data_IF_339667874401
#
_entry.id   IF_339667874401
#
_cell.length_a   1.000
_cell.length_b   1.000
_cell.length_c   1.000
_cell.angle_alpha   90.00
_cell.angle_beta   90.00
_cell.angle_gamma   90.00
#
_symmetry.space_group_name_H-M   'P 1'
#
loop_
_entity.id
_entity.type
_entity.pdbx_description
1 polymer ?
#
# COMPACT_ATOMS: atom_id res chain seq x y z
N UNK A 1 44.75 -9.45 27.21
CA UNK A 1 44.68 -10.92 26.57
C UNK A 1 43.23 -11.06 25.63
N UNK A 2 43.73 -10.69 24.01
CA UNK A 2 42.97 -10.96 23.05
C UNK A 2 43.59 -11.00 22.10
N UNK A 3 43.63 -11.99 21.75
CA UNK A 3 44.85 -13.24 20.03
C UNK A 3 44.56 -12.19 19.31
N UNK A 4 45.43 -11.54 18.71
CA UNK A 4 45.84 -11.38 17.23
C UNK A 4 45.45 -12.14 16.37
N UNK A 5 44.35 -12.39 15.36
CA UNK A 5 43.94 -13.75 14.39
C UNK A 5 45.23 -13.30 12.92
N UNK A 6 46.60 -13.04 12.97
CA UNK A 6 47.00 -13.49 12.02
C UNK A 6 46.07 -14.28 10.83
N UNK A 7 45.43 -13.62 9.83
CA UNK A 7 44.97 -14.21 9.26
C UNK A 7 46.43 -13.83 7.22
N UNK A 8 46.72 -14.61 7.02
CA UNK A 8 47.58 -15.55 6.66
C UNK A 8 47.35 -14.36 4.88
N UNK A 9 48.20 -13.67 4.43
CA UNK A 9 48.82 -13.22 3.02
C UNK A 9 48.21 -14.28 1.93
N UNK A 10 46.69 -14.45 1.66
CA UNK A 10 46.32 -14.98 0.84
C UNK A 10 45.93 -14.25 -0.59
N UNK A 11 46.39 -14.07 -1.53
CA UNK A 11 46.00 -13.28 -3.38
C UNK A 11 44.50 -13.16 -2.89
N UNK A 12 44.42 -11.84 -2.29
CA UNK A 12 43.11 -11.06 -2.72
C UNK A 12 43.74 -10.27 -4.42
N UNK A 13 42.81 -11.56 -5.04
CA UNK A 13 42.15 -11.56 -6.15
C UNK A 13 41.45 -10.00 -6.40
N UNK A 14 42.05 -8.65 -6.94
CA UNK A 14 41.78 -7.67 -6.99
C UNK A 14 40.90 -8.07 -8.12
N UNK A 15 39.10 -8.02 -8.25
CA UNK A 15 38.20 -8.79 -8.68
C UNK A 15 38.57 -6.78 -9.85
N UNK A 16 38.88 -6.80 -10.97
CA UNK A 16 38.69 -5.97 -12.09
C UNK A 16 37.48 -4.78 -11.71
N UNK A 17 37.35 -3.84 -11.31
CA UNK A 17 36.34 -2.87 -10.78
C UNK A 17 36.13 -2.60 -12.26
N UNK A 18 35.07 -2.85 -12.60
CA UNK A 18 34.19 -2.85 -14.27
C UNK A 18 33.46 -1.14 -13.88
N UNK A 19 34.01 -0.23 -14.16
CA UNK A 19 32.54 0.89 -14.25
C UNK A 19 31.91 1.19 -15.02
N UNK A 20 31.72 0.20 -16.33
CA UNK A 20 31.54 -0.15 -17.05
C UNK A 20 29.65 -0.91 -17.08
N UNK A 21 30.07 -1.56 -15.62
CA UNK A 21 28.58 -2.64 -15.58
C UNK A 21 28.06 -1.59 -14.83
N UNK A 22 28.62 -1.07 -13.26
CA UNK A 22 27.70 0.03 -12.57
C UNK A 22 26.82 0.63 -13.46
N UNK A 23 28.03 1.89 -14.44
CA UNK A 23 27.13 2.80 -15.17
C UNK A 23 25.66 2.19 -16.39
N UNK A 24 26.31 0.89 -16.86
CA UNK A 24 25.46 -0.05 -17.53
C UNK A 24 23.77 -0.22 -16.26
N UNK A 25 23.91 -0.78 -15.24
CA UNK A 25 23.35 -0.98 -14.29
C UNK A 25 22.35 -0.03 -14.46
N UNK A 26 22.95 0.90 -13.93
CA UNK A 26 22.24 2.63 -13.79
C UNK A 26 21.56 2.90 -15.02
N UNK A 27 21.91 2.75 -15.99
CA UNK A 27 21.45 3.37 -17.00
C UNK A 27 20.10 2.81 -17.67
N UNK A 28 20.53 0.82 -17.62
CA UNK A 28 19.53 0.10 -17.56
C UNK A 28 17.98 0.53 -16.45
N UNK A 29 18.32 0.44 -14.95
CA UNK A 29 17.57 1.35 -14.16
C UNK A 29 16.77 2.40 -14.54
N UNK A 30 17.45 3.50 -15.23
CA UNK A 30 16.93 4.96 -14.56
C UNK A 30 16.01 4.95 -16.16
N UNK A 31 16.66 4.21 -17.39
CA UNK A 31 15.57 4.72 -18.70
C UNK A 31 14.58 3.72 -18.18
N UNK A 32 14.76 2.23 -17.24
CA UNK A 32 13.00 1.64 -17.82
C UNK A 32 12.59 2.08 -16.16
N UNK A 33 12.75 2.82 -15.22
CA UNK A 33 11.93 2.93 -14.02
C UNK A 33 10.84 4.44 -14.73
N UNK A 34 11.76 5.49 -15.19
CA UNK A 34 11.20 6.52 -16.04
C UNK A 34 10.27 6.45 -17.61
N UNK A 35 10.45 4.93 -18.12
CA UNK A 35 9.88 4.67 -19.38
C UNK A 35 8.75 4.05 -18.84
N UNK A 36 8.81 3.07 -18.08
CA UNK A 36 7.45 2.21 -17.91
C UNK A 36 6.69 2.19 -16.75
N UNK A 37 6.94 3.03 -15.29
CA UNK A 37 6.28 3.84 -14.32
C UNK A 37 5.36 4.92 -14.21
N UNK A 38 4.31 4.55 -14.31
CA UNK A 38 3.48 5.85 -14.26
C UNK A 38 2.68 6.13 -13.19
N UNK A 39 2.55 7.14 -12.62
CA UNK A 39 2.11 7.32 -11.55
C UNK A 39 0.84 8.95 -10.80
N UNK A 40 -0.50 8.93 -11.25
CA UNK A 40 -1.45 9.56 -10.94
C UNK A 40 -2.06 9.73 -9.64
N UNK A 41 -1.84 10.89 -8.88
CA UNK A 41 -2.13 10.78 -7.62
C UNK A 41 -3.62 12.11 -7.36
N UNK A 42 -4.61 11.70 -7.18
CA UNK A 42 -5.64 12.70 -6.81
C UNK A 42 -6.15 12.94 -5.84
N UNK A 43 -6.39 14.05 -5.10
CA UNK A 43 -6.30 14.58 -3.68
C UNK A 43 -7.90 14.57 -3.65
N UNK A 44 -8.56 13.89 -2.44
CA UNK A 44 -10.05 14.46 -2.09
C UNK A 44 -10.43 14.54 -0.71
N UNK A 45 -9.42 14.82 -0.08
CA UNK A 45 -9.95 15.38 1.74
C UNK A 45 -10.69 16.25 1.47
N UNK A 46 -10.82 17.32 1.00
CA UNK A 46 -12.11 18.61 0.56
C UNK A 46 -12.47 18.28 -0.28
N UNK A 47 -13.80 17.62 -0.67
CA UNK A 47 -13.96 17.31 -2.28
C UNK A 47 -15.48 18.03 -1.62
N UNK A 48 -15.80 18.64 -3.11
CA UNK A 48 -17.07 19.68 -2.75
C UNK A 48 -18.30 18.25 -2.73
N UNK A 49 -19.45 18.47 -2.31
CA UNK A 49 -20.46 17.19 -2.36
C UNK A 49 -21.53 18.04 -3.58
N UNK A 50 -22.33 17.13 -4.15
CA UNK A 50 -22.71 17.18 -5.33
C UNK A 50 -23.75 18.64 -5.03
N UNK A 51 -23.94 19.04 -3.79
CA UNK A 51 -25.10 19.83 -3.13
C UNK A 51 -23.55 21.32 -2.91
N UNK A 52 -22.33 21.35 -3.27
CA UNK A 52 -22.00 22.36 -3.25
C UNK A 52 -20.95 23.15 -1.89
N UNK A 53 -21.22 22.12 -1.01
CA UNK A 53 -20.72 22.11 0.23
C UNK A 53 -19.30 21.32 0.25
N UNK A 54 -18.46 21.89 0.94
CA UNK A 54 -17.07 21.41 1.33
C UNK A 54 -17.72 20.20 2.10
N UNK A 55 -16.54 19.25 2.28
CA UNK A 55 -16.40 18.64 3.23
C UNK A 55 -15.68 18.74 4.57
N UNK A 56 -15.28 20.25 4.78
CA UNK A 56 -14.39 20.82 5.77
C UNK A 56 -15.14 21.21 6.65
N UNK A 57 -16.33 21.20 6.47
CA UNK A 57 -17.22 21.82 7.75
C UNK A 57 -18.08 21.04 8.46
N UNK A 58 -18.13 19.45 8.01
CA UNK A 58 -18.15 18.19 8.76
C UNK A 58 -17.55 17.99 10.03
N UNK A 59 -17.43 18.47 11.19
CA UNK A 59 -17.16 18.07 12.65
C UNK A 59 -17.44 16.67 13.16
N UNK A 60 -18.87 16.47 12.73
CA UNK A 60 -19.93 15.42 13.27
C UNK A 60 -20.38 14.21 12.31
N UNK A 61 -19.74 12.93 11.98
CA UNK A 61 -19.83 12.03 11.69
C UNK A 61 -21.34 11.13 12.00
N UNK A 62 -21.90 11.64 12.40
CA UNK A 62 -23.72 11.24 12.06
C UNK A 62 -24.47 11.50 11.30
N UNK A 63 -23.96 10.26 10.05
CA UNK A 63 -25.51 10.00 9.16
C UNK A 63 -26.27 9.20 9.36
N UNK A 64 -27.84 9.63 9.85
CA UNK A 64 -28.50 8.17 9.49
C UNK A 64 -28.87 7.98 8.18
N UNK A 65 -28.81 8.74 7.32
CA UNK A 65 -29.54 8.33 5.91
C UNK A 65 -28.69 9.29 3.82
N UNK A 66 -27.51 9.42 4.45
CA UNK A 66 -26.74 9.87 3.01
C UNK A 66 -25.45 10.09 2.93
N UNK A 67 -24.49 9.14 2.16
CA UNK A 67 -23.04 8.92 2.40
C UNK A 67 -22.80 10.57 1.44
N UNK A 68 -22.04 11.24 1.66
CA UNK A 68 -21.13 12.19 0.78
C UNK A 68 -20.67 11.70 -0.18
N UNK A 69 -21.00 11.88 -1.28
CA UNK A 69 -20.51 11.21 -2.41
C UNK A 69 -19.86 12.80 -3.10
N UNK A 70 -18.66 12.17 -3.52
CA UNK A 70 -17.60 12.85 -3.84
C UNK A 70 -17.43 12.92 -5.90
N UNK A 71 -16.98 14.06 -6.66
CA UNK A 71 -17.15 13.72 -7.93
C UNK A 71 -15.74 14.25 -8.36
N UNK A 72 -15.15 14.12 -8.75
CA UNK A 72 -13.91 14.67 -9.16
C UNK A 72 -13.61 13.93 -10.90
N UNK A 73 -13.80 15.14 -11.63
CA UNK A 73 -13.27 14.77 -13.08
C UNK A 73 -11.72 15.33 -13.37
N UNK A 74 -10.97 14.67 -14.26
CA UNK A 74 -9.94 14.86 -14.44
C UNK A 74 -9.42 13.70 -16.01
N UNK A 75 -8.41 14.24 -16.76
CA UNK A 75 -7.88 13.75 -17.68
C UNK A 75 -6.53 13.24 -17.78
N UNK A 76 -6.67 11.75 -18.50
CA UNK A 76 -5.22 11.21 -18.97
C UNK A 76 -5.08 11.65 -19.90
N UNK A 77 -3.93 12.01 -19.84
CA UNK A 77 -3.92 12.99 -20.97
C UNK A 77 -2.46 11.61 -22.15
N UNK A 78 -1.98 10.13 -21.90
CA UNK A 78 -1.28 9.51 -22.14
C UNK A 78 -2.31 8.11 -21.81
N UNK A 79 -2.26 6.78 -22.68
CA UNK A 79 -2.33 5.97 -22.64
C UNK A 79 -2.12 4.81 -21.38
N UNK A 80 -2.64 5.04 -20.36
CA UNK A 80 -1.58 3.59 -19.43
C UNK A 80 -1.76 2.68 -20.04
N UNK A 81 -0.66 1.82 -20.29
CA UNK A 81 -0.67 0.36 -20.67
C UNK A 81 -0.34 -0.76 -19.78
N UNK A 82 -0.52 -1.67 -19.73
CA UNK A 82 -0.29 -3.10 -18.73
C UNK A 82 -1.03 -2.72 -17.48
N UNK A 83 -1.07 -3.58 -17.00
CA UNK A 83 -1.19 -4.01 -15.38
C UNK A 83 -1.51 -2.49 -14.15
N UNK A 84 -2.81 -2.15 -14.59
CA UNK A 84 -3.12 -0.69 -13.85
C UNK A 84 -3.40 -1.39 -12.48
N UNK A 85 -3.14 -0.41 -11.22
CA UNK A 85 -3.61 -1.15 -9.94
C UNK A 85 -4.09 0.40 -9.13
N UNK A 86 -5.05 0.28 -8.68
CA UNK A 86 -5.61 1.60 -8.06
C UNK A 86 -5.68 1.53 -6.40
N UNK A 87 -5.24 2.38 -5.74
CA UNK A 87 -4.92 2.73 -4.86
C UNK A 87 -5.75 3.90 -3.76
N UNK A 88 -5.49 3.72 -2.38
CA UNK A 88 -5.87 4.84 -1.54
C UNK A 88 -4.71 4.90 -1.16
N UNK A 89 -4.39 6.01 -0.52
CA UNK A 89 -3.50 7.00 -0.01
C UNK A 89 -3.52 7.71 1.22
N UNK A 90 -3.05 7.62 1.96
CA UNK A 90 -3.08 8.42 3.58
C UNK A 90 -1.77 8.98 3.99
N UNK A 91 -1.97 10.15 4.20
CA UNK A 91 -0.83 11.07 4.58
C UNK A 91 -0.97 11.49 6.13
N UNK A 92 -0.09 12.08 6.80
CA UNK A 92 0.12 12.01 8.08
C UNK A 92 -1.21 10.93 9.12
N UNK A 93 -0.50 9.68 9.08
CA UNK A 93 -2.19 8.73 9.29
C UNK A 93 -0.47 7.95 10.08
N UNK A 94 -0.49 7.62 11.44
CA UNK A 94 0.20 7.19 12.09
C UNK A 94 0.43 5.59 12.47
N UNK A 95 -0.05 4.88 11.35
CA UNK A 95 -0.28 3.58 11.55
C UNK A 95 1.21 2.50 12.25
N UNK A 96 2.61 3.05 12.31
CA UNK A 96 3.70 2.57 12.99
C UNK A 96 3.65 3.10 14.38
N UNK A 97 2.81 3.39 15.03
CA UNK A 97 2.82 3.51 16.46
C UNK A 97 2.84 2.48 17.11
N UNK A 98 3.85 1.90 17.81
CA UNK A 98 4.06 0.82 18.96
C UNK A 98 2.38 -0.14 19.31
N UNK A 99 1.84 1.33 19.88
CA UNK A 99 0.80 0.93 20.71
C UNK A 99 -0.96 0.65 20.26
N UNK A 100 -0.52 1.32 18.53
CA UNK A 100 -1.53 0.87 17.57
C UNK A 100 -1.41 -0.22 17.16
N UNK A 101 -0.20 -0.76 16.22
CA UNK A 101 0.03 -1.93 16.12
C UNK A 101 0.33 -3.52 16.56
N UNK A 102 0.76 -2.81 17.90
CA UNK A 102 0.36 -4.04 18.91
C UNK A 102 -1.31 -4.14 19.14
N UNK A 103 -2.28 -3.63 19.03
CA UNK A 103 -3.46 -3.26 19.42
C UNK A 103 -4.05 -4.29 18.18
N UNK A 104 -3.88 -5.48 18.01
CA UNK A 104 -4.75 -6.64 17.13
C UNK A 104 -4.62 -7.80 17.96
N UNK A 105 -5.42 -9.28 17.71
CA UNK A 105 -5.29 -10.18 18.09
C UNK A 105 -5.13 -11.31 17.07
N UNK A 106 -4.15 -11.72 16.31
CA UNK A 106 -3.73 -12.46 15.37
C UNK A 106 -4.39 -13.85 15.37
N UNK A 107 -4.48 -14.64 16.97
CA UNK A 107 -5.39 -15.56 16.84
C UNK A 107 -7.12 -15.58 16.48
N UNK A 108 -7.66 -14.55 16.98
CA UNK A 108 -8.72 -14.06 16.43
C UNK A 108 -9.06 -14.03 15.68
N UNK A 109 -8.37 -13.48 14.45
CA UNK A 109 -8.19 -13.19 13.32
C UNK A 109 -8.79 -14.57 12.30
N UNK A 110 -8.21 -15.83 13.20
CA UNK A 110 -8.05 -16.89 12.85
C UNK A 110 -9.27 -17.97 13.02
N UNK A 111 -10.29 -17.02 13.34
CA UNK A 111 -11.60 -17.39 13.65
C UNK A 111 -11.68 -17.64 15.14
N UNK A 112 -11.06 -17.14 15.87
CA UNK A 112 -10.85 -18.03 17.95
C UNK A 112 -11.33 -16.70 18.13
N UNK A 113 -12.45 -16.55 18.67
CA UNK A 113 -13.45 -14.90 18.60
C UNK A 113 -13.04 -15.02 20.43
N UNK A 114 -12.83 -15.66 21.38
CA UNK A 114 -12.54 -15.45 22.99
C UNK A 114 -11.05 -14.97 22.91
N UNK A 115 -10.15 -14.92 22.01
CA UNK A 115 -8.94 -14.49 21.86
C UNK A 115 -8.76 -12.96 21.81
N UNK A 116 -8.80 -12.09 22.75
CA UNK A 116 -8.71 -10.93 22.43
C UNK A 116 -7.29 -10.24 23.47
N UNK A 117 -6.61 -10.85 24.15
CA UNK A 117 -5.25 -10.35 24.45
C UNK A 117 -4.40 -9.46 23.50
N UNK A 118 -4.24 -8.31 24.06
CA UNK A 118 -3.28 -7.42 23.28
C UNK A 118 -4.12 -6.57 22.55
N UNK A 119 -5.71 -6.54 22.75
CA UNK A 119 -6.53 -5.63 22.23
C UNK A 119 -7.01 -4.41 22.87
N UNK A 120 -6.56 -4.48 24.64
CA UNK A 120 -7.08 -3.68 25.17
C UNK A 120 -6.78 -2.14 24.86
N UNK A 121 -7.64 -1.35 25.07
CA UNK A 121 -9.29 -1.11 25.58
C UNK A 121 -10.22 -1.90 24.63
N UNK A 122 -9.76 -1.88 23.28
CA UNK A 122 -11.04 -2.62 22.49
C UNK A 122 -11.12 -3.94 22.61
N UNK A 123 -10.99 -4.81 23.76
CA UNK A 123 -10.85 -6.31 23.90
C UNK A 123 -12.74 -6.60 24.09
N UNK A 124 -12.91 -5.81 25.20
CA UNK A 124 -14.47 -6.21 25.44
C UNK A 124 -14.89 -4.93 25.52
N UNK A 125 -16.87 -5.41 25.37
CA UNK A 125 -17.36 -4.06 26.16
C UNK A 125 -17.64 -4.08 27.36
N UNK A 126 -17.46 -2.53 27.78
CA UNK A 126 -17.41 -2.93 29.00
C UNK A 126 -19.01 -2.74 29.98
N UNK A 127 -18.75 -3.93 31.06
CA UNK A 127 -19.95 -4.19 31.37
C UNK A 127 -20.58 -5.36 31.10
N UNK A 128 -19.70 -6.04 29.95
CA UNK A 128 -20.44 -6.91 29.39
C UNK A 128 -19.51 -8.12 28.93
N UNK A 129 -19.93 -9.43 29.01
CA UNK A 129 -18.65 -10.31 28.32
C UNK A 129 -18.84 -10.61 26.87
N UNK A 130 -19.41 -9.32 26.15
CA UNK A 130 -19.20 -9.50 25.18
C UNK A 130 -17.81 -8.90 24.11
N UNK A 131 -16.82 -10.04 23.20
CA UNK A 131 -15.76 -9.52 22.67
C UNK A 131 -16.37 -8.38 21.62
N UNK A 132 -14.90 -7.92 21.05
CA UNK A 132 -14.99 -7.10 20.23
C UNK A 132 -14.48 -8.19 18.92
N UNK A 133 -15.25 -7.86 17.70
CA UNK A 133 -14.66 -9.03 16.28
C UNK A 133 -15.08 -7.93 15.17
N UNK A 134 -13.36 -7.67 15.07
CA UNK A 134 -12.74 -7.70 15.46
C UNK A 134 -11.70 -6.39 16.49
N UNK A 135 -11.12 -7.47 17.60
CA UNK A 135 -10.59 -6.37 18.38
C UNK A 135 -9.81 -5.16 18.07
N UNK A 136 -9.47 -4.58 19.00
CA UNK A 136 -8.03 -3.77 18.63
C UNK A 136 -8.25 -2.31 18.07
N UNK A 137 -7.40 -1.45 18.03
CA UNK A 137 -7.10 -0.05 17.25
C UNK A 137 -6.86 -0.20 15.39
N UNK A 138 -6.30 -1.28 15.40
CA UNK A 138 -6.17 -1.25 13.80
C UNK A 138 -6.91 -1.64 13.07
N UNK A 139 -8.46 -2.43 13.73
CA UNK A 139 -9.58 -3.08 12.94
C UNK A 139 -10.35 -1.44 13.26
N UNK A 140 -10.48 -1.50 14.19
CA UNK A 140 -11.25 -0.19 14.59
C UNK A 140 -11.08 0.86 13.82
N UNK A 141 -10.19 1.16 13.24
CA UNK A 141 -10.17 2.20 12.24
C UNK A 141 -9.86 2.14 10.91
N UNK A 142 -10.55 0.74 10.37
CA UNK A 142 -10.91 0.27 9.21
C UNK A 142 -10.98 2.12 7.84
N UNK A 143 -10.17 1.21 7.00
CA UNK A 143 -10.17 2.56 6.03
C UNK A 143 -12.05 2.19 5.07
N UNK A 144 -12.98 2.95 5.01
CA UNK A 144 -14.40 2.62 4.13
C UNK A 144 -14.48 3.33 3.49
N UNK A 145 -14.19 4.55 2.52
CA UNK A 145 -14.71 4.91 1.34
C UNK A 145 -14.75 3.73 0.45
N UNK A 146 -15.36 4.17 -0.21
CA UNK A 146 -15.62 2.94 -1.96
C UNK A 146 -15.26 4.23 -3.12
N UNK A 147 -14.56 3.56 -4.10
CA UNK A 147 -14.41 4.58 -5.31
C UNK A 147 -15.19 3.85 -6.57
N UNK A 148 -15.74 4.42 -7.55
CA UNK A 148 -15.94 4.17 -8.73
C UNK A 148 -15.18 4.94 -9.94
N UNK A 149 -14.82 4.34 -10.88
CA UNK A 149 -13.90 5.09 -11.88
C UNK A 149 -15.01 4.70 -13.15
N UNK A 150 -15.21 6.57 -13.87
CA UNK A 150 -16.01 6.48 -14.82
C UNK A 150 -15.20 7.09 -16.13
N UNK A 151 -15.10 6.68 -17.29
CA UNK A 151 -14.74 6.80 -18.29
C UNK A 151 -15.87 7.62 -19.34
N UNK A 152 -15.21 8.32 -19.74
CA UNK A 152 -15.82 9.44 -20.87
C UNK A 152 -15.32 9.37 -22.42
N UNK A 153 -16.18 8.55 -22.92
CA UNK A 153 -15.51 7.96 -24.26
C UNK A 153 -15.64 9.08 -25.16
N UNK A 154 -14.88 9.14 -26.53
CA UNK A 154 -15.04 10.34 -27.19
C UNK A 154 -16.62 10.07 -28.02
N UNK A 155 -17.24 9.08 -28.01
CA UNK A 155 -18.83 8.74 -28.48
C UNK A 155 -19.86 9.28 -27.77
N UNK A 156 -19.56 10.03 -26.56
CA UNK A 156 -20.48 10.39 -25.65
C UNK A 156 -20.71 8.94 -24.38
N UNK A 157 -20.29 7.72 -24.26
CA UNK A 157 -20.80 6.95 -23.71
C UNK A 157 -19.87 7.06 -22.25
N UNK A 158 -20.53 7.07 -21.41
CA UNK A 158 -19.86 6.30 -19.96
C UNK A 158 -19.62 4.83 -19.27
N UNK A 159 -18.61 4.88 -19.57
CA UNK A 159 -17.75 3.61 -19.13
C UNK A 159 -17.55 2.93 -17.56
N UNK A 160 -17.89 2.47 -17.28
CA UNK A 160 -17.48 1.88 -15.90
C UNK A 160 -16.11 1.59 -15.62
N UNK A 161 -15.23 1.93 -15.16
CA UNK A 161 -13.99 1.13 -15.24
C UNK A 161 -13.94 -0.29 -14.11
N UNK A 162 -13.45 -1.29 -14.93
CA UNK A 162 -13.95 -2.47 -14.36
C UNK A 162 -13.10 -3.08 -12.75
N UNK A 163 -12.84 -2.87 -12.24
CA UNK A 163 -12.05 -3.54 -11.24
C UNK A 163 -12.34 -4.53 -11.02
N UNK A 164 -11.12 -5.74 -10.33
CA UNK A 164 -11.07 -6.68 -10.09
C UNK A 164 -10.17 -6.99 -8.35
N UNK A 165 -10.52 -8.05 -8.27
CA UNK A 165 -9.95 -8.27 -6.77
C UNK A 165 -9.17 -9.80 -6.81
N UNK A 166 -9.27 -10.12 -8.20
CA UNK A 166 -8.30 -11.32 -8.11
C UNK A 166 -6.78 -10.93 -8.32
N UNK A 167 -6.12 -12.09 -8.05
CA UNK A 167 -4.66 -11.86 -7.25
C UNK A 167 -3.94 -10.45 -6.55
N UNK A 168 -4.88 -10.15 -6.13
CA UNK A 168 -4.17 -8.82 -4.87
C UNK A 168 -3.77 -9.52 -3.50
N UNK A 169 -4.11 -10.41 -3.45
CA UNK A 169 -3.42 -11.21 -1.93
C UNK A 169 -3.45 -12.86 -2.59
N UNK A 170 -2.34 -13.76 -2.64
CA UNK A 170 -1.50 -14.79 -2.62
C UNK A 170 -2.58 -15.48 -1.69
N UNK A 171 -3.11 -16.93 -1.82
CA UNK A 171 -3.95 -17.23 -0.94
C UNK A 171 -3.58 -18.39 0.00
N UNK A 172 -2.32 -18.51 -0.08
CA UNK A 172 -0.81 -18.83 1.14
C UNK A 172 -1.15 -17.61 2.30
N UNK A 173 -1.02 -16.70 1.69
CA UNK A 173 -1.35 -15.90 2.93
C UNK A 173 -2.64 -15.44 3.61
N UNK A 174 -3.89 -15.58 2.35
CA UNK A 174 -4.68 -15.57 2.76
C UNK A 174 -5.62 -16.62 3.90
N UNK A 175 -4.99 -17.82 3.46
CA UNK A 175 -5.31 -19.07 4.34
C UNK A 175 -4.87 -19.05 5.68
N UNK A 176 -3.40 -18.50 5.96
CA UNK A 176 -2.54 -18.80 6.90
C UNK A 176 -2.75 -17.71 8.00
N UNK A 177 -3.39 -16.49 7.84
CA UNK A 177 -3.31 -15.20 8.94
C UNK A 177 -4.77 -15.24 9.41
N UNK A 178 -5.92 -15.56 7.96
CA UNK A 178 -7.45 -15.20 8.16
C UNK A 178 -8.54 -16.34 7.91
N UNK A 179 -9.36 -16.55 8.50
CA UNK A 179 -10.28 -17.29 8.52
C UNK A 179 -11.53 -17.31 9.03
N UNK A 180 -12.97 -17.10 8.79
CA UNK A 180 -13.82 -16.98 9.51
C UNK A 180 -14.41 -17.74 10.72
N UNK A 181 -14.57 -17.62 11.52
CA UNK A 181 -15.26 -18.84 12.46
C UNK A 181 -16.46 -19.70 11.70
N UNK A 182 -16.50 -21.17 12.05
CA UNK A 182 -17.23 -22.15 11.75
C UNK A 182 -18.38 -22.07 12.30
N UNK A 183 -19.82 -21.75 11.60
CA UNK A 183 -21.14 -21.69 12.19
C UNK A 183 -20.99 -23.11 12.80
N UNK A 184 -22.50 -23.42 14.01
CA UNK A 184 -22.62 -24.72 14.61
C UNK A 184 -23.85 -24.72 13.95
N UNK A 185 -23.59 -26.27 12.64
CA UNK A 185 -24.34 -26.89 12.17
C UNK A 185 -24.75 -25.94 11.17
N UNK A 186 -26.41 -25.67 10.90
CA UNK A 186 -26.91 -25.36 9.87
C UNK A 186 -26.29 -23.48 9.67
N UNK A 187 -25.71 -22.79 10.85
CA UNK A 187 -26.15 -21.55 11.04
C UNK A 187 -25.50 -20.98 10.08
N UNK A 188 -25.57 -19.53 10.18
CA UNK A 188 -25.21 -18.59 9.05
C UNK A 188 -23.64 -18.06 10.03
N UNK A 189 -22.84 -17.34 9.01
CA UNK A 189 -21.81 -16.84 9.18
C UNK A 189 -22.14 -15.97 10.42
N UNK A 190 -23.51 -14.96 10.31
CA UNK A 190 -23.74 -14.08 11.58
C UNK A 190 -24.13 -14.71 13.06
N UNK A 191 -24.61 -15.97 13.03
CA UNK A 191 -24.29 -17.22 14.02
C UNK A 191 -23.22 -17.88 14.67
N UNK A 192 -22.61 -17.53 14.36
CA UNK A 192 -21.59 -18.08 14.50
C UNK A 192 -20.15 -16.17 15.26
N UNK A 193 -20.33 -15.75 15.00
CA UNK A 193 -20.76 -14.15 15.57
C UNK A 193 -21.25 -13.65 16.72
N UNK A 194 -22.38 -14.70 17.43
CA UNK A 194 -23.24 -14.13 18.11
C UNK A 194 -22.47 -13.78 19.21
N UNK A 195 -21.93 -13.91 20.00
CA UNK A 195 -21.28 -13.56 21.09
C UNK A 195 -20.00 -12.44 21.03
N UNK A 196 -19.97 -11.88 19.74
CA UNK A 196 -19.01 -10.58 19.82
C UNK A 196 -20.10 -9.39 19.16
N UNK A 197 -19.31 -8.10 19.44
CA UNK A 197 -19.78 -6.68 18.79
C UNK A 197 -18.84 -6.29 17.39
N UNK A 198 -19.44 -5.36 16.89
CA UNK A 198 -18.77 -4.39 16.43
C UNK A 198 -17.98 -3.29 16.90
N UNK A 199 -17.07 -3.12 16.17
CA UNK A 199 -16.09 -1.97 16.74
C UNK A 199 -16.94 -0.98 16.92
N UNK A 200 -16.25 0.04 17.58
CA UNK A 200 -16.73 1.26 17.76
C UNK A 200 -17.26 2.25 16.46
N UNK A 201 -16.27 1.92 15.70
CA UNK A 201 -16.57 3.06 14.65
C UNK A 201 -16.84 2.35 12.99
N UNK A 202 -17.26 1.18 13.50
CA UNK A 202 -17.63 0.28 12.16
C UNK A 202 -19.22 0.70 12.16
N UNK A 203 -19.81 0.87 10.89
CA UNK A 203 -21.33 0.88 10.41
C UNK A 203 -21.87 -0.24 9.97
N UNK A 204 -20.81 -1.44 9.77
CA UNK A 204 -21.33 -2.93 9.54
C UNK A 204 -21.03 -3.66 10.72
N UNK A 205 -21.83 -4.98 10.88
CA UNK A 205 -21.28 -5.74 11.45
C UNK A 205 -20.27 -6.64 10.37
N UNK A 206 -19.26 -7.13 11.44
CA UNK A 206 -18.02 -8.18 10.27
C UNK A 206 -18.21 -9.06 9.45
N UNK A 207 -19.44 -10.28 10.26
CA UNK A 207 -20.15 -10.86 9.39
C UNK A 207 -20.51 -10.76 8.52
N UNK A 208 -21.47 -9.41 8.06
CA UNK A 208 -21.76 -8.95 6.62
C UNK A 208 -21.04 -7.91 5.43
N UNK A 209 -19.53 -7.87 6.24
CA UNK A 209 -18.71 -7.09 5.13
C UNK A 209 -18.25 -8.07 4.22
N UNK A 210 -18.31 -7.47 3.43
CA UNK A 210 -18.38 -7.90 2.00
C UNK A 210 -19.66 -8.71 1.34
N UNK A 211 -20.36 -9.09 2.47
CA UNK A 211 -21.27 -10.31 1.65
C UNK A 211 -22.02 -9.70 0.05
N UNK A 212 -22.48 -8.17 -0.10
CA UNK A 212 -22.78 -7.69 -1.00
C UNK A 212 -22.03 -7.40 -1.89
N UNK A 213 -20.65 -7.49 -2.55
CA UNK A 213 -19.81 -7.82 -2.98
C UNK A 213 -19.19 -8.82 -3.49
N UNK A 214 -19.11 -8.77 -4.97
CA UNK A 214 -18.41 -10.25 -5.61
C UNK A 214 -17.00 -10.14 -5.40
N UNK A 215 -16.83 -11.30 -5.31
CA UNK A 215 -15.02 -11.63 -5.24
C UNK A 215 -14.45 -10.94 -3.94
N UNK A 216 -14.98 -10.54 -3.04
CA UNK A 216 -13.86 -9.89 -2.30
C UNK A 216 -14.18 -10.73 -0.93
N UNK A 217 -14.86 -11.64 -0.81
CA UNK A 217 -14.98 -12.31 0.63
C UNK A 217 -15.33 -11.44 1.29
N UNK A 218 -15.89 -11.97 2.78
CA UNK A 218 -16.89 -12.23 3.68
C UNK A 218 -16.05 -12.19 5.14
N UNK A 219 -16.91 -11.49 5.78
CA UNK A 219 -15.88 -11.46 7.17
C UNK A 219 -14.61 -10.79 7.40
N UNK A 220 -13.36 -11.83 8.08
CA UNK A 220 -11.93 -12.03 8.08
C UNK A 220 -11.50 -12.12 7.19
N UNK A 221 -12.06 -12.81 6.18
CA UNK A 221 -11.75 -13.24 4.45
C UNK A 221 -11.56 -12.29 3.76
N UNK A 222 -12.12 -11.16 4.09
CA UNK A 222 -12.43 -9.81 3.31
C UNK A 222 -11.35 -9.45 2.81
N UNK A 223 -11.32 -8.95 1.26
CA UNK A 223 -9.77 -8.68 0.89
C UNK A 223 -9.50 -7.39 1.18
N UNK A 224 -10.36 -6.40 1.59
CA UNK A 224 -10.46 -4.91 1.80
C UNK A 224 -9.44 -4.91 3.36
N UNK A 225 -10.11 -5.69 4.27
CA UNK A 225 -10.11 -5.87 5.72
C UNK A 225 -8.36 -6.49 5.73
N UNK A 226 -7.82 -7.42 4.90
CA UNK A 226 -7.00 -8.37 5.05
C UNK A 226 -5.74 -6.92 4.45
N UNK A 227 -6.23 -6.11 3.79
CA UNK A 227 -4.99 -5.35 3.41
C UNK A 227 -5.02 -4.10 4.59
N UNK A 228 -6.19 -4.18 4.95
CA UNK A 228 -5.75 -2.96 6.20
C UNK A 228 -4.90 -3.26 6.88
N UNK A 229 -5.42 -4.62 7.75
CA UNK A 229 -5.12 -5.07 8.71
C UNK A 229 -3.40 -5.16 8.63
N UNK A 230 -2.98 -4.76 7.54
CA UNK A 230 -0.97 -5.34 7.38
C UNK A 230 -0.77 -3.38 7.52
N UNK A 231 -0.59 -3.54 9.06
CA UNK A 231 -0.31 -2.09 9.06
C UNK A 231 1.50 -1.53 8.01
N UNK A 232 1.57 -0.14 8.05
CA UNK A 232 2.27 0.80 7.46
C UNK A 232 3.36 0.74 8.57
N UNK A 233 4.48 0.71 7.86
CA UNK A 233 5.72 1.14 8.61
C UNK A 233 6.02 2.97 8.75
N UNK A 234 5.49 3.90 7.53
CA UNK A 234 5.65 4.86 7.55
C UNK A 234 4.11 5.96 7.27
N UNK A 235 4.29 7.01 8.11
CA UNK A 235 2.69 7.93 8.05
C UNK A 235 2.66 8.26 6.85
N UNK A 236 2.82 8.45 5.75
CA UNK A 236 2.74 8.51 4.70
C UNK A 236 2.56 7.32 4.28
N UNK A 237 1.34 6.07 3.42
CA UNK A 237 1.25 5.25 2.98
C UNK A 237 0.07 4.97 1.82
N UNK A 238 0.34 4.23 1.26
CA UNK A 238 -0.88 3.80 0.23
C UNK A 238 -1.24 2.14 0.18
N UNK A 239 -2.25 1.81 0.38
CA UNK A 239 -2.93 0.42 0.06
C UNK A 239 -3.88 0.26 -1.03
N UNK A 240 -3.48 -1.08 -1.69
CA UNK A 240 -3.89 -1.42 -3.05
C UNK A 240 -5.57 -1.88 -2.41
N UNK A 241 -6.34 -0.82 -2.99
CA UNK A 241 -8.00 -0.95 -3.24
C UNK A 241 -8.27 -2.08 -4.62
N UNK A 242 -7.87 -1.92 -5.77
CA UNK A 242 -7.97 -2.71 -6.74
C UNK A 242 -7.28 -2.76 -7.73
N UNK A 243 -7.22 -3.81 -8.96
CA UNK A 243 -6.69 -3.82 -10.20
C UNK A 243 -7.48 -3.58 -11.09
N UNK A 244 -7.13 -3.16 -12.59
CA UNK A 244 -8.07 -3.39 -13.24
C UNK A 244 -8.19 -4.38 -13.91
N UNK A 245 -9.84 -4.37 -14.49
CA UNK A 245 -10.06 -6.08 -15.11
C UNK A 245 -9.67 -6.02 -16.67
N UNK A 246 -8.51 -6.40 -16.75
CA UNK A 246 -8.13 -6.62 -18.31
C UNK A 246 -8.96 -7.35 -19.27
N UNK A 247 -9.51 -8.48 -18.87
CA UNK A 247 -10.92 -9.24 -19.59
C UNK A 247 -11.58 -8.65 -20.35
N UNK A 248 -12.20 -7.33 -19.66
CA UNK A 248 -13.27 -7.06 -19.95
C UNK A 248 -12.80 -6.05 -21.86
N UNK A 249 -13.60 -5.76 -22.36
CA UNK A 249 -13.77 -5.37 -23.54
C UNK A 249 -13.59 -3.84 -23.44
N UNK A 250 -12.39 -2.91 -24.02
CA UNK A 250 -12.08 -1.49 -24.36
C UNK A 250 -11.02 -1.61 -22.81
N UNK A 251 -10.67 -2.30 -22.18
CA UNK A 251 -9.98 -1.97 -21.17
C UNK A 251 -8.56 -3.10 -21.42
N UNK A 252 -8.91 -4.05 -22.42
CA UNK A 252 -7.66 -5.26 -22.52
C UNK A 252 -6.35 -4.80 -22.52
N UNK A 253 -5.73 -3.23 -22.83
CA UNK A 253 -4.59 -2.79 -23.14
C UNK A 253 -3.88 -2.08 -21.66
N UNK A 254 -5.09 -1.32 -21.18
CA UNK A 254 -4.69 -0.62 -20.25
C UNK A 254 -5.77 0.43 -19.78
N UNK A 255 -5.75 1.49 -19.36
CA UNK A 255 -6.53 2.81 -19.58
C UNK A 255 -6.40 3.68 -20.88
N UNK A 256 -7.42 3.81 -21.46
CA UNK A 256 -6.96 5.16 -22.86
C UNK A 256 -6.90 6.13 -22.10
N UNK A 257 -6.19 7.17 -23.33
CA UNK A 257 -6.31 8.25 -22.75
C UNK A 257 -7.72 9.15 -22.64
N UNK A 258 -7.78 10.47 -21.96
CA UNK A 258 -9.61 10.92 -22.02
C UNK A 258 -9.93 11.45 -20.84
N UNK A 259 -11.20 11.78 -20.46
CA UNK A 259 -11.60 12.05 -19.31
C UNK A 259 -12.49 11.06 -18.45
N UNK A 260 -11.68 11.46 -17.50
CA UNK A 260 -12.04 10.52 -16.20
C UNK A 260 -12.93 11.09 -14.94
N UNK A 261 -14.37 10.28 -14.86
CA UNK A 261 -14.47 10.64 -12.93
C UNK A 261 -14.85 9.74 -12.47
N UNK A 262 -13.51 9.98 -11.37
CA UNK A 262 -13.98 9.33 -10.26
C UNK A 262 -15.30 9.71 -8.86
N UNK A 263 -15.90 8.36 -8.92
CA UNK A 263 -16.86 8.86 -7.73
C UNK A 263 -16.74 8.39 -6.04
N UNK A 264 -16.84 8.73 -5.48
CA UNK A 264 -15.98 8.89 -4.27
C UNK A 264 -16.98 8.54 -3.12
N UNK A 265 -17.95 7.63 -2.67
CA UNK A 265 -18.31 7.51 -1.31
C UNK A 265 -17.47 8.01 -0.24
N UNK A 266 -17.84 9.07 0.87
CA UNK A 266 -16.82 9.86 1.18
C UNK A 266 -17.10 9.33 2.61
N UNK A 267 -16.78 7.94 3.64
CA UNK A 267 -17.68 7.61 4.55
C UNK A 267 -16.15 7.82 6.03
N UNK A 268 -14.99 7.87 5.32
CA UNK A 268 -13.55 7.98 6.16
C UNK A 268 -13.40 9.14 6.89
N UNK A 269 -13.62 9.52 8.22
CA UNK A 269 -13.37 10.87 8.98
C UNK A 269 -12.01 10.98 8.60
N UNK A 270 -11.16 11.47 8.00
CA UNK A 270 -9.82 11.71 8.10
C UNK A 270 -9.33 13.30 8.49
N UNK A 271 -10.48 14.39 8.50
CA UNK A 271 -10.25 16.09 8.64
C UNK A 271 -10.00 16.02 10.23
N UNK A 272 -10.01 15.43 11.01
CA UNK A 272 -10.42 15.47 12.56
C UNK A 272 -8.80 15.00 13.01
N UNK A 273 -7.86 14.58 12.56
CA UNK A 273 -6.59 14.32 13.00
C UNK A 273 -5.85 14.93 11.53
N UNK A 274 -5.80 15.96 11.08
CA UNK A 274 -5.21 16.39 9.85
C UNK A 274 -4.52 15.42 8.75
N UNK A 275 -5.17 14.49 8.70
CA UNK A 275 -4.49 13.14 7.70
C UNK A 275 -5.60 13.62 6.35
N UNK A 276 -4.71 13.44 5.49
CA UNK A 276 -4.82 13.92 3.86
C UNK A 276 -5.09 12.63 3.46
N UNK A 277 -6.05 12.50 2.07
CA UNK A 277 -6.79 11.32 1.53
C UNK A 277 -6.31 11.33 0.01
N UNK A 278 -5.98 10.49 -0.55
CA UNK A 278 -5.33 10.37 -2.20
C UNK A 278 -6.23 8.94 -2.78
N UNK A 279 -6.49 9.48 -3.94
CA UNK A 279 -6.88 7.78 -4.74
C UNK A 279 -5.37 7.97 -5.89
N UNK A 280 -5.05 6.86 -6.06
CA UNK A 280 -3.30 6.92 -7.10
C UNK A 280 -3.75 5.79 -7.75
N UNK A 281 -3.77 6.39 -9.20
CA UNK A 281 -3.44 5.23 -9.97
C UNK A 281 -1.96 4.95 -10.56
N UNK A 282 -1.47 3.54 -10.57
CA UNK A 282 -0.44 2.98 -10.88
C UNK A 282 -0.26 2.24 -11.78
N UNK A 283 0.49 2.33 -12.97
CA UNK A 283 1.33 1.02 -13.16
C UNK A 283 2.46 0.67 -12.63
N UNK A 284 2.28 -0.09 -12.35
CA UNK A 284 3.81 -1.02 -11.48
C UNK A 284 4.80 -1.72 -13.26
N UNK A 285 5.71 -1.59 -12.69
CA UNK A 285 7.35 -2.27 -13.85
C UNK A 285 7.12 -3.56 -13.03
N UNK A 286 8.50 -3.92 -13.20
CA UNK A 286 8.40 -5.31 -12.67
C UNK A 286 9.23 -5.09 -10.97
N UNK A 287 10.14 -4.11 -11.21
CA UNK A 287 10.71 -3.56 -9.80
C UNK A 287 9.36 -2.93 -8.89
N UNK A 288 8.09 -2.39 -9.17
CA UNK A 288 6.95 -2.15 -8.62
C UNK A 288 6.85 -0.96 -9.09
N UNK A 289 6.70 -0.09 -8.34
CA UNK A 289 6.32 1.31 -8.48
C UNK A 289 7.20 2.85 -8.33
N UNK A 290 7.15 3.76 -9.24
CA UNK A 290 8.15 4.75 -9.58
C UNK A 290 8.93 5.37 -8.51
N UNK A 291 10.69 4.74 -8.11
CA UNK A 291 11.35 4.97 -7.05
C UNK A 291 12.80 5.40 -7.79
N UNK A 292 12.77 7.00 -8.08
CA UNK A 292 13.96 7.58 -7.89
C UNK A 292 14.73 7.45 -7.14
N UNK A 293 14.73 7.54 -5.71
CA UNK A 293 15.90 7.19 -4.92
C UNK A 293 17.00 6.16 -4.96
N UNK A 294 16.47 4.68 -5.92
CA UNK A 294 17.44 4.11 -5.43
C UNK A 294 18.68 3.85 -7.17
N UNK A 295 18.38 4.53 -7.93
CA UNK A 295 18.99 5.37 -9.08
C UNK A 295 19.99 6.08 -8.24
N UNK A 296 19.23 6.97 -7.90
CA UNK A 296 20.34 8.23 -7.18
C UNK A 296 21.63 7.54 -6.45
N UNK A 297 20.80 6.78 -5.22
CA UNK A 297 21.90 5.92 -4.59
C UNK A 297 23.43 5.27 -5.32
N UNK A 298 22.58 4.53 -6.47
CA UNK A 298 23.88 3.91 -6.92
C UNK A 298 24.28 4.60 -7.83
N UNK A 299 24.31 5.91 -8.00
CA UNK A 299 25.05 6.93 -8.72
C UNK A 299 25.97 7.76 -7.68
N UNK A 300 25.90 8.04 -6.56
CA UNK A 300 26.32 8.03 -5.46
C UNK A 300 27.45 7.13 -4.96
N UNK A 301 27.17 6.11 -4.88
CA UNK A 301 27.95 4.90 -4.20
C UNK A 301 29.00 4.97 -5.71
N UNK A 302 28.68 4.65 -6.79
CA UNK A 302 29.36 4.75 -8.25
C UNK A 302 30.28 6.14 -8.20
N UNK A 303 30.22 7.18 -7.83
CA UNK A 303 31.15 8.33 -8.01
C UNK A 303 31.69 8.19 -6.81
N UNK A 304 31.48 8.07 -5.93
CA UNK A 304 32.38 8.03 -4.57
C UNK A 304 33.52 6.71 -4.57
N UNK A 305 33.17 5.53 -4.88
CA UNK A 305 34.07 4.72 -5.44
C UNK A 305 35.19 4.79 -6.59
N UNK A 306 34.79 5.94 -7.60
CA UNK A 306 35.45 5.86 -8.49
C UNK A 306 36.96 7.02 -8.13
N UNK A 307 36.06 7.48 -7.09
CA UNK A 307 37.01 9.18 -6.94
C UNK A 307 38.10 8.52 -5.65
N UNK A 308 37.43 7.24 -5.00
CA UNK A 308 38.87 6.38 -3.99
C UNK A 308 39.68 5.64 -4.71
N UNK A 309 39.20 5.31 -5.74
CA UNK A 309 39.82 4.24 -7.05
C UNK A 309 41.11 5.31 -7.51
N UNK A 310 40.91 6.67 -8.08
CA UNK A 310 41.78 7.44 -8.58
C UNK A 310 42.49 7.98 -7.51
N UNK A 311 42.10 8.29 -6.24
CA UNK A 311 42.63 8.33 -5.53
C UNK A 311 44.24 7.04 -4.92
N UNK A 312 43.82 6.52 -5.19
CA UNK A 312 44.57 4.97 -5.01
C UNK A 312 45.83 4.90 -6.08
N UNK A 313 45.08 5.36 -7.18
CA UNK A 313 46.11 4.77 -8.39
C UNK A 313 46.97 6.29 -7.98
N UNK A 314 46.72 7.40 -7.64
CA UNK A 314 47.70 8.51 -7.31
C UNK A 314 48.53 8.11 -6.63
N UNK A 315 48.07 7.83 -5.55
CA UNK A 315 49.42 7.10 -4.30
C UNK A 315 50.24 6.10 -4.76
N UNK A 316 49.75 5.20 -5.73
CA UNK A 316 50.38 3.48 -6.04
C UNK A 316 51.48 4.33 -7.54
N UNK A 317 51.03 5.39 -8.11
CA UNK A 317 52.05 5.68 -9.25
C UNK A 317 52.97 6.79 -8.33
N UNK A 318 52.64 7.96 -7.26
CA UNK A 318 53.69 8.45 -6.47
C UNK A 318 54.40 7.29 -5.86
N UNK A 319 54.32 6.00 -5.20
CA UNK A 319 55.24 5.68 -4.81
C UNK A 319 56.00 5.03 -5.54
N UNK A 320 55.79 4.16 -7.09
CA UNK A 320 56.51 4.05 -7.97
C UNK A 320 57.43 4.88 -8.56
N UNK A 321 57.19 6.17 -8.53
CA UNK A 321 58.39 6.81 -8.87
C UNK A 321 58.84 7.07 -8.22
N UNK A 322 58.73 7.16 -6.64
CA UNK A 322 60.05 7.71 -5.61
C UNK A 322 60.72 6.39 -5.84
N UNK A 323 60.46 4.96 -5.66
CA UNK A 323 61.25 3.61 -5.68
C UNK A 323 62.04 3.74 -6.79
N UNK A 324 61.26 4.00 -8.22
CA UNK A 324 62.28 4.19 -9.30
C UNK A 324 63.51 5.57 -9.43
N UNK A 325 63.14 6.43 -8.36
CA UNK A 325 64.07 7.47 -8.55
C UNK A 325 65.25 7.35 -7.36
N UNK A 326 64.65 6.26 -6.56
CA UNK A 326 65.89 6.02 -5.26
C UNK A 326 66.80 4.70 -6.19
N UNK A 327 66.78 4.59 -7.20
CA UNK A 327 67.35 3.41 -7.58
C UNK A 327 68.19 3.80 -8.64
N UNK A 328 68.25 5.28 -9.00
CA UNK A 328 69.06 5.90 -10.13
C UNK A 328 70.00 6.39 -9.33
#
# INVERSE_FOLDING_TARGET
MFKVLEIGIGNVSVVPYNPKSFLRIHTIFYNYDNNLALELVIKYTNCTTTVGNSTEENSDFSYPDGTAQCHLTFAITENYTGDIRFYYGLREFYQNNRLYVESRNDVQLLGKLDQVDGCKPLDRVQGTNFTYAPCGFVANSMFNDSFQLVFHGSHGGDIVVPFTTRNMLPDRVKKRKYRNPKPEGNGTLCDAFANTVRPPWWQTDICKLGANVQGIGVGFENIDFMIWMKTAALPHFRKLYRMLDREVDGFRDGLPNGMYTLVINYNYPATWKGAEKSFIITRESWMGPRKEFLAFLYIAVGVFLLLVSILFLGIHIRQRILESRAQA
#
